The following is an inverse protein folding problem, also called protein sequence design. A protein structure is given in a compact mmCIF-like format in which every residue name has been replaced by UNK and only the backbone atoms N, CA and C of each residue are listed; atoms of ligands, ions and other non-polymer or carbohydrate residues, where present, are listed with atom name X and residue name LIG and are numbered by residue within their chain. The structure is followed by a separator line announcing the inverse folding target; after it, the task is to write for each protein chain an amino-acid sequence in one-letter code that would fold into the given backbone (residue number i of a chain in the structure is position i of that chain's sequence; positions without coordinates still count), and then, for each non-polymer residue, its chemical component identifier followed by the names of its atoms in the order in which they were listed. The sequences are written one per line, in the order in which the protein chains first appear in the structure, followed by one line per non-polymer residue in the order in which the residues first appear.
data_IF_755878706519
#
_entry.id   IF_755878706519
#
_cell.length_a   1.000
_cell.length_b   1.000
_cell.length_c   1.000
_cell.angle_alpha   90.00
_cell.angle_beta   90.00
_cell.angle_gamma   90.00
#
_symmetry.space_group_name_H-M   'P 1'
#
loop_
_entity.id
_entity.type
_entity.pdbx_description
1 polymer ?
#
# COMPACT_ATOMS: atom_id res chain seq x y z
N UNK A 1 3.15 -38.36 -34.56
CA UNK A 1 3.53 -37.82 -33.64
C UNK A 1 2.39 -36.79 -33.63
N UNK A 2 1.86 -36.09 -32.43
CA UNK A 2 0.66 -35.32 -31.99
C UNK A 2 1.64 -34.03 -32.13
N UNK A 3 2.14 -33.19 -32.61
CA UNK A 3 2.16 -32.30 -32.51
C UNK A 3 1.79 -31.15 -31.14
N UNK A 4 2.42 -31.21 -30.31
CA UNK A 4 1.73 -30.02 -29.00
C UNK A 4 1.19 -28.85 -29.56
N UNK A 5 -0.05 -28.37 -29.61
CA UNK A 5 -0.41 -26.86 -29.77
C UNK A 5 0.29 -26.35 -28.86
N UNK A 6 1.26 -25.29 -29.34
CA UNK A 6 1.44 -24.12 -28.51
C UNK A 6 0.76 -23.42 -27.74
N UNK A 7 0.51 -23.71 -26.71
CA UNK A 7 -0.98 -23.14 -26.07
C UNK A 7 -0.15 -21.53 -26.08
N UNK A 8 -0.98 -20.05 -26.50
CA UNK A 8 -0.91 -18.82 -26.26
C UNK A 8 -0.91 -18.16 -25.01
N UNK A 9 -0.57 -18.12 -24.35
CA UNK A 9 -0.90 -17.50 -22.80
C UNK A 9 -0.66 -15.91 -22.85
N UNK A 10 -0.27 -15.04 -23.85
CA UNK A 10 -0.54 -13.72 -24.14
C UNK A 10 -1.50 -12.60 -23.40
N UNK A 11 -2.49 -13.18 -23.47
CA UNK A 11 -4.29 -12.87 -23.23
C UNK A 11 -3.63 -13.08 -21.80
N UNK A 12 -3.61 -13.83 -20.93
CA UNK A 12 -3.49 -13.73 -19.36
C UNK A 12 -2.48 -13.52 -19.15
N UNK A 13 -1.49 -13.26 -19.44
CA UNK A 13 0.05 -12.48 -19.16
C UNK A 13 -0.21 -10.61 -19.27
N UNK A 14 -1.56 -10.39 -20.38
CA UNK A 14 -1.54 -9.10 -20.63
C UNK A 14 -2.51 -8.66 -19.74
N UNK A 15 -3.74 -9.12 -19.00
CA UNK A 15 -4.45 -8.99 -18.30
C UNK A 15 -4.00 -9.10 -16.77
N UNK A 16 -2.77 -10.10 -16.39
CA UNK A 16 -2.27 -10.22 -15.21
C UNK A 16 -1.63 -8.85 -14.75
N UNK A 17 -0.37 -8.78 -16.07
CA UNK A 17 0.61 -7.33 -16.08
C UNK A 17 -0.43 -6.07 -15.71
N UNK A 18 -1.21 -6.17 -16.76
CA UNK A 18 -2.54 -4.57 -16.61
C UNK A 18 -2.85 -4.52 -15.11
N UNK A 19 -3.44 -5.41 -14.43
CA UNK A 19 -3.60 -5.59 -13.07
C UNK A 19 -2.98 -5.42 -12.04
N UNK A 20 -1.24 -5.95 -11.84
CA UNK A 20 -0.56 -6.06 -11.02
C UNK A 20 -0.22 -4.49 -11.06
N UNK A 21 0.24 -3.58 -12.52
CA UNK A 21 0.31 -1.83 -12.70
C UNK A 21 -0.54 -1.17 -12.26
N UNK A 22 -2.22 -1.70 -12.18
CA UNK A 22 -2.86 -1.22 -11.50
C UNK A 22 -2.89 -1.18 -10.32
N UNK A 23 -2.57 -2.28 -9.48
CA UNK A 23 -1.75 -2.23 -8.02
C UNK A 23 -1.11 -1.04 -7.56
N UNK A 24 0.02 -1.37 -8.24
CA UNK A 24 1.04 -0.23 -8.16
C UNK A 24 0.51 1.25 -8.17
N UNK A 25 0.16 1.57 -9.07
CA UNK A 25 -0.14 3.07 -9.23
C UNK A 25 -1.49 3.35 -8.31
N UNK A 26 -2.44 2.73 -8.15
CA UNK A 26 -3.29 2.79 -6.73
C UNK A 26 -2.68 2.87 -5.47
N UNK A 27 -1.32 2.12 -4.96
CA UNK A 27 -1.05 2.12 -3.80
C UNK A 27 0.51 3.09 -3.63
N UNK A 28 0.58 3.50 -5.07
CA UNK A 28 1.43 5.05 -5.07
C UNK A 28 0.89 6.18 -5.00
N UNK A 29 -0.75 6.41 -5.41
CA UNK A 29 -1.39 7.13 -5.31
C UNK A 29 -2.21 7.62 -3.97
N UNK A 30 -2.07 6.25 -2.99
CA UNK A 30 -3.07 6.05 -1.77
C UNK A 30 -1.88 6.77 -0.48
N UNK A 31 -0.32 6.01 -1.38
CA UNK A 31 1.03 6.70 -0.33
C UNK A 31 1.19 8.33 -0.51
N UNK A 32 0.96 8.45 -1.44
CA UNK A 32 1.17 10.35 -1.56
C UNK A 32 0.09 11.14 -1.48
N UNK A 33 -1.28 10.07 -1.34
CA UNK A 33 -2.00 10.89 -0.45
C UNK A 33 -2.19 11.18 1.32
N UNK A 34 -1.23 9.69 1.89
CA UNK A 34 -1.31 9.62 3.21
C UNK A 34 0.16 10.30 3.08
N UNK A 35 1.47 10.59 2.75
CA UNK A 35 1.90 11.45 3.12
C UNK A 35 1.37 13.01 3.16
N UNK A 36 0.94 13.40 2.17
CA UNK A 36 0.29 14.82 2.09
C UNK A 36 -0.48 15.58 3.44
N UNK A 37 -1.43 14.12 3.78
CA UNK A 37 -2.49 14.29 4.81
C UNK A 37 -1.57 14.68 6.03
N UNK A 38 -0.95 13.54 6.25
CA UNK A 38 0.13 13.95 7.54
C UNK A 38 0.78 14.84 7.79
N UNK A 39 1.52 15.39 6.30
CA UNK A 39 2.18 16.84 6.55
C UNK A 39 0.81 17.90 6.73
N UNK A 40 0.04 18.07 6.91
CA UNK A 40 -1.01 18.51 6.71
C UNK A 40 -1.48 18.61 8.29
N UNK A 41 -1.84 17.31 8.79
CA UNK A 41 -1.83 17.15 10.77
C UNK A 41 -0.63 17.63 11.30
N UNK A 42 0.74 17.32 11.05
CA UNK A 42 2.00 17.47 11.21
C UNK A 42 2.49 16.82 12.75
N UNK A 43 3.21 17.33 13.51
CA UNK A 43 3.89 16.33 14.32
C UNK A 43 2.75 16.78 15.74
N UNK A 44 1.87 17.97 15.95
CA UNK A 44 1.39 18.32 16.80
C UNK A 44 0.39 17.40 16.98
N UNK A 45 0.08 16.10 15.99
CA UNK A 45 -1.39 15.10 16.55
C UNK A 45 -0.99 14.28 17.64
N UNK A 46 0.48 14.38 18.65
CA UNK A 46 1.25 13.49 19.24
C UNK A 46 1.47 12.29 18.88
N UNK A 47 1.48 11.75 18.04
CA UNK A 47 1.26 10.12 17.60
C UNK A 47 3.07 10.02 16.14
N UNK A 48 4.10 10.06 17.14
CA UNK A 48 5.32 10.16 16.19
C UNK A 48 5.12 8.74 15.76
N UNK A 49 4.68 7.66 16.34
CA UNK A 49 4.48 6.11 15.78
C UNK A 49 4.16 6.27 14.58
N UNK A 50 3.04 6.55 14.19
CA UNK A 50 2.14 6.69 12.57
C UNK A 50 3.34 7.18 11.90
N UNK A 51 3.79 8.28 11.98
CA UNK A 51 4.74 8.79 11.31
C UNK A 51 5.72 8.06 10.63
N UNK A 52 6.60 7.38 11.77
CA UNK A 52 7.59 6.40 11.44
C UNK A 52 7.23 5.18 10.89
N UNK A 53 5.95 4.93 10.94
CA UNK A 53 5.36 3.53 10.30
C UNK A 53 5.09 3.92 8.81
N UNK A 54 4.42 5.26 8.35
CA UNK A 54 4.13 5.63 7.03
C UNK A 54 5.68 5.79 6.20
N UNK A 55 6.66 6.17 6.67
CA UNK A 55 8.12 6.62 6.43
C UNK A 55 8.38 4.75 5.84
N UNK A 56 8.73 4.31 6.91
CA UNK A 56 9.08 3.06 6.77
C UNK A 56 8.19 1.99 5.51
N UNK A 57 7.17 2.69 5.49
CA UNK A 57 5.95 1.89 4.43
C UNK A 57 6.42 2.29 2.84
N UNK A 58 6.74 3.48 3.09
CA UNK A 58 7.19 4.58 2.01
C UNK A 58 8.38 4.19 1.50
N UNK A 59 9.39 4.20 2.18
CA UNK A 59 10.80 3.94 1.84
C UNK A 59 10.79 2.33 1.35
N UNK A 60 10.07 1.44 1.93
CA UNK A 60 9.86 -0.56 1.57
C UNK A 60 9.14 -0.34 0.33
N UNK A 61 8.20 0.80 0.04
CA UNK A 61 7.50 0.78 -1.81
C UNK A 61 8.07 1.11 -2.71
N UNK A 62 9.14 2.23 -2.13
CA UNK A 62 10.10 2.70 -2.66
C UNK A 62 11.47 1.36 -3.11
N UNK A 63 11.66 1.09 -2.76
CA UNK A 63 12.94 0.17 -2.98
C UNK A 63 12.02 -1.16 -3.80
N UNK A 64 11.13 -1.60 -2.93
CA UNK A 64 10.15 -2.62 -3.48
C UNK A 64 10.12 -2.57 -5.51
N UNK A 65 9.96 -0.89 -5.45
CA UNK A 65 9.65 -0.54 -6.95
C UNK A 65 10.98 -0.60 -7.86
N UNK A 66 12.44 -0.66 -7.01
CA UNK A 66 13.03 -0.25 -8.01
C UNK A 66 13.98 -1.92 -8.42
N UNK A 67 13.05 -2.92 -7.71
CA UNK A 67 13.06 -4.53 -8.71
C UNK A 67 12.07 -4.56 -9.76
N UNK A 68 11.45 -3.59 -10.42
CA UNK A 68 10.96 -3.33 -11.47
C UNK A 68 11.17 -4.19 -12.73
N UNK A 69 10.51 -5.02 -13.76
CA UNK A 69 11.58 -5.39 -15.06
C UNK A 69 10.25 -4.78 -16.28
N UNK A 70 10.60 -5.38 -17.37
CA UNK A 70 9.58 -5.53 -18.60
C UNK A 70 8.24 -5.93 -18.09
N UNK A 71 8.06 -6.97 -17.84
CA UNK A 71 7.21 -7.86 -17.12
C UNK A 71 6.38 -7.49 -15.99
N UNK A 72 7.18 -7.19 -14.90
CA UNK A 72 6.67 -7.03 -13.63
C UNK A 72 6.83 -5.40 -12.94
N UNK A 73 6.06 -4.43 -13.01
CA UNK A 73 5.94 -3.03 -12.37
C UNK A 73 6.61 -2.98 -10.77
N UNK A 74 7.11 -4.18 -10.21
CA UNK A 74 7.46 -4.52 -9.18
C UNK A 74 7.74 -5.94 -8.97
N UNK A 75 8.73 -6.60 -8.63
CA UNK A 75 9.18 -8.41 -8.18
C UNK A 75 7.71 -8.64 -7.12
N UNK A 76 6.87 -9.52 -7.10
CA UNK A 76 5.86 -9.65 -6.92
C UNK A 76 5.66 -11.10 -5.99
N UNK A 77 7.05 -11.63 -5.85
CA UNK A 77 7.63 -12.74 -5.34
C UNK A 77 8.48 -12.37 -4.46
N UNK A 78 9.30 -11.04 -4.19
CA UNK A 78 10.55 -10.69 -3.25
C UNK A 78 10.24 -10.50 -2.21
N UNK A 79 11.12 -10.86 -1.67
CA UNK A 79 10.72 -10.46 0.11
C UNK A 79 10.47 -8.96 0.69
N UNK A 80 10.70 -8.00 -0.25
CA UNK A 80 10.22 -6.53 -0.36
C UNK A 80 9.02 -6.68 -0.02
N UNK A 81 8.26 -7.36 -1.07
CA UNK A 81 7.02 -7.06 -0.82
C UNK A 81 6.45 -7.99 0.01
N UNK A 82 6.90 -8.88 0.81
CA UNK A 82 6.37 -9.55 2.12
C UNK A 82 6.83 -8.43 3.28
N UNK A 83 7.94 -7.84 3.38
CA UNK A 83 8.25 -6.56 4.10
C UNK A 83 6.99 -5.30 4.02
N UNK A 84 6.74 -5.29 2.76
CA UNK A 84 5.79 -3.93 2.81
C UNK A 84 4.46 -4.59 2.98
N UNK A 85 3.82 -5.52 2.94
CA UNK A 85 2.48 -5.81 2.97
C UNK A 85 2.53 -5.84 4.23
N UNK A 86 3.67 -6.53 5.30
CA UNK A 86 3.88 -5.99 6.99
C UNK A 86 3.64 -5.02 7.47
N UNK A 87 4.90 -3.86 7.35
CA UNK A 87 4.89 -2.65 7.46
C UNK A 87 3.20 -1.65 7.40
N UNK A 88 2.44 -2.33 6.18
CA UNK A 88 0.85 -1.84 5.92
C UNK A 88 0.89 -2.11 7.24
N UNK A 89 0.33 -3.56 7.17
CA UNK A 89 -0.59 -3.89 7.79
C UNK A 89 -0.18 -3.45 9.55
N UNK A 90 0.76 -3.29 9.82
CA UNK A 90 1.49 -2.89 11.28
C UNK A 90 0.85 -1.51 11.41
N UNK A 91 0.21 -0.51 10.58
CA UNK A 91 0.04 0.82 10.65
C UNK A 91 -1.35 1.08 11.35
N UNK A 92 -2.10 -0.28 11.47
CA UNK A 92 -3.40 -0.90 11.81
C UNK A 92 -3.53 0.00 13.92
N UNK A 93 -2.70 -0.53 14.55
CA UNK A 93 -2.56 -0.11 15.58
C UNK A 93 -2.05 1.20 15.82
N UNK A 94 -1.01 2.06 15.25
CA UNK A 94 -1.51 3.32 15.79
C UNK A 94 -2.57 4.24 15.15
N UNK A 95 -2.66 3.67 13.81
CA UNK A 95 -3.89 4.20 13.15
C UNK A 95 -5.50 4.28 14.21
N UNK A 96 -5.53 3.50 14.88
CA UNK A 96 -6.46 2.90 15.60
C UNK A 96 -6.27 3.53 16.90
N UNK A 97 -5.29 4.05 17.50
CA UNK A 97 -4.74 4.99 18.84
C UNK A 97 -4.93 6.07 18.71
N UNK A 98 -4.80 6.41 17.09
CA UNK A 98 -4.72 8.08 16.95
C UNK A 98 -6.29 8.21 16.95
N UNK A 99 -7.21 7.22 16.00
CA UNK A 99 -8.90 7.64 16.04
C UNK A 99 -9.30 7.59 17.74
N UNK A 100 -8.57 6.90 18.47
CA UNK A 100 -9.09 6.81 20.04
C UNK A 100 -8.93 8.19 20.74
N UNK A 101 -7.15 8.75 20.58
CA UNK A 101 -6.85 9.83 20.96
C UNK A 101 -7.64 11.17 20.67
N UNK A 102 -8.34 11.19 19.41
CA UNK A 102 -8.93 11.90 18.87
C UNK A 102 -10.01 12.03 19.53
N UNK A 103 -11.10 10.84 19.79
CA UNK A 103 -12.42 10.82 20.19
C UNK A 103 -11.97 11.08 22.04
N UNK A 104 -11.04 11.13 22.31
CA UNK A 104 -10.93 11.23 24.00
C UNK A 104 -10.91 12.97 24.04
N UNK A 105 -9.97 13.64 23.14
CA UNK A 105 -9.85 15.40 23.29
C UNK A 105 -10.95 15.92 22.79
N UNK A 106 -11.55 15.48 21.71
CA UNK A 106 -13.06 16.28 21.47
C UNK A 106 -12.84 17.19 19.99
N UNK A 107 -13.78 16.53 19.10
CA UNK A 107 -13.30 17.32 17.48
C UNK A 107 -13.26 18.91 17.61
N UNK A 108 -12.28 19.52 18.00
CA UNK A 108 -12.66 21.04 17.63
C UNK A 108 -10.93 21.80 16.63
N UNK A 109 -10.33 20.24 16.35
CA UNK A 109 -9.23 21.14 15.67
C UNK A 109 -9.37 20.99 14.32
N UNK A 110 -8.65 21.77 13.78
CA UNK A 110 -8.44 22.36 12.48
C UNK A 110 -7.70 20.97 11.39
N UNK A 111 -7.12 20.29 12.16
CA UNK A 111 -6.42 18.80 11.88
C UNK A 111 -7.30 17.68 11.49
N UNK A 112 -8.56 17.56 12.47
CA UNK A 112 -9.65 16.60 12.58
C UNK A 112 -9.79 15.68 10.84
N UNK A 113 -10.14 17.14 10.26
CA UNK A 113 -10.56 16.32 8.88
C UNK A 113 -9.15 15.69 8.01
N UNK A 114 -8.07 16.53 7.59
CA UNK A 114 -7.00 15.91 7.47
C UNK A 114 -6.43 14.57 8.42
N UNK A 115 -7.04 14.37 9.61
CA UNK A 115 -6.59 13.45 10.29
C UNK A 115 -7.54 12.12 9.78
N UNK A 116 -8.60 12.37 9.85
CA UNK A 116 -9.98 10.91 9.52
C UNK A 116 -9.48 10.69 8.19
N UNK A 117 -8.98 11.81 7.54
CA UNK A 117 -8.40 11.01 6.16
C UNK A 117 -7.44 10.77 5.67
N UNK A 118 -6.53 10.93 6.52
CA UNK A 118 -5.70 10.02 6.74
C UNK A 118 -5.17 9.01 7.33
N UNK A 119 -6.33 8.17 8.02
CA UNK A 119 -6.94 7.05 8.38
C UNK A 119 -7.15 6.50 7.76
N UNK A 120 -8.12 6.72 6.89
CA UNK A 120 -8.93 5.97 5.75
C UNK A 120 -7.86 5.62 4.55
N UNK A 121 -7.24 6.77 4.50
CA UNK A 121 -6.06 5.92 3.76
C UNK A 121 -5.34 5.29 3.83
N UNK A 122 -4.64 4.88 5.20
CA UNK A 122 -4.17 3.97 5.76
C UNK A 122 -5.12 2.88 5.46
N UNK A 123 -6.13 2.88 6.01
CA UNK A 123 -7.32 1.72 5.83
C UNK A 123 -6.81 1.24 4.34
N UNK A 124 -7.67 2.04 3.36
CA UNK A 124 -6.97 1.93 1.62
C UNK A 124 -5.73 1.04 1.11
N UNK A 125 -4.32 1.71 2.17
CA UNK A 125 -3.71 1.02 1.85
C UNK A 125 -3.97 -0.72 2.15
N UNK A 126 -4.31 -0.63 3.43
CA UNK A 126 -3.76 -2.45 3.94
C UNK A 126 -5.42 -3.35 3.34
N UNK A 127 -6.32 -2.92 2.57
CA UNK A 127 -7.40 -3.07 1.93
C UNK A 127 -6.33 -3.83 0.35
N UNK A 128 -5.21 -3.51 -0.35
CA UNK A 128 -4.65 -3.94 -0.95
C UNK A 128 -4.02 -5.09 -0.83
N UNK A 129 -3.46 -5.75 0.63
CA UNK A 129 -2.77 -6.79 0.67
C UNK A 129 -3.40 -8.26 0.48
N UNK A 130 -4.64 -8.47 0.43
CA UNK A 130 -5.41 -9.21 -0.14
C UNK A 130 -5.52 -9.48 -1.48
N UNK A 131 -4.67 -8.47 -2.48
CA UNK A 131 -5.63 -8.55 -4.02
C UNK A 131 -3.75 -8.75 -4.21
N UNK A 132 -2.68 -8.36 -3.35
CA UNK A 132 -1.33 -8.48 -3.71
C UNK A 132 -1.24 -9.81 -3.59
N UNK A 133 -1.61 -10.52 -2.59
CA UNK A 133 -1.31 -12.24 -2.06
C UNK A 133 -2.19 -12.89 -3.11
N UNK A 134 -3.83 -12.46 -3.67
CA UNK A 134 -4.24 -13.01 -5.15
C UNK A 134 -3.04 -13.35 -6.11
N UNK A 135 -2.57 -11.71 -6.44
CA UNK A 135 -1.53 -11.48 -7.37
C UNK A 135 -0.77 -12.52 -7.52
N UNK A 136 0.24 -12.55 -6.55
CA UNK A 136 1.26 -13.72 -6.24
C UNK A 136 0.59 -14.86 -6.80
N UNK A 137 -0.20 -15.53 -5.87
CA UNK A 137 -0.80 -16.77 -6.17
C UNK A 137 -1.36 -16.60 -8.17
N UNK A 138 -1.75 -16.23 -8.82
CA UNK A 138 -2.26 -15.96 -10.25
C UNK A 138 -0.90 -15.81 -10.74
N UNK A 139 0.68 -15.60 -10.36
CA UNK A 139 1.25 -15.41 -11.23
C UNK A 139 1.11 -16.64 -12.21
N UNK A 140 1.65 -15.85 -13.72
CA UNK A 140 1.25 -17.61 -14.98
C UNK A 140 2.21 -18.07 -14.77
#
# INVERSE_FOLDING_TARGET
MSEAKQVDFSQIRGDWHFHLNYLANAIQSMLDLATRLWQQVGDDAGAPAIGEALEKVRDCWEELRTTADDEDPFDINSRLLDEFMALVAATKEPCDALEEARQLQGSASIYDRPLEQFTEAMRGLRAFNPDLEMMREQKP
#
